data_IF_173943345537
#
_entry.id   IF_173943345537
#
_cell.length_a   1.000
_cell.length_b   1.000
_cell.length_c   1.000
_cell.angle_alpha   90.00
_cell.angle_beta   90.00
_cell.angle_gamma   90.00
#
_symmetry.space_group_name_H-M   'P 1'
#
loop_
_entity.id
_entity.type
_entity.pdbx_description
1 polymer ?
#
# COMPACT_ATOMS: atom_id res chain seq x y z
N UNK A 1 0.49 14.27 59.83
CA UNK A 1 -0.22 13.00 59.03
C UNK A 1 -0.53 13.79 57.51
N UNK A 2 -1.04 14.30 57.51
CA UNK A 2 -1.65 14.86 55.98
C UNK A 2 -0.74 14.72 55.35
N UNK A 3 0.36 15.60 55.36
CA UNK A 3 1.63 16.48 54.26
C UNK A 3 2.44 15.27 53.73
N UNK A 4 2.30 14.36 54.34
CA UNK A 4 3.64 13.19 53.69
C UNK A 4 2.85 11.80 52.70
N UNK A 5 1.15 12.11 53.19
CA UNK A 5 0.54 11.21 52.20
C UNK A 5 -0.09 12.37 50.96
N UNK A 6 0.06 13.65 51.26
CA UNK A 6 -0.06 14.02 49.94
C UNK A 6 0.85 13.98 49.26
N UNK A 7 1.98 14.44 49.33
CA UNK A 7 2.82 14.21 48.44
C UNK A 7 3.28 12.89 47.44
N UNK A 8 2.74 11.98 47.98
CA UNK A 8 3.31 10.68 47.84
C UNK A 8 1.94 10.29 46.55
N UNK A 9 0.83 11.24 46.66
CA UNK A 9 -0.43 11.45 45.76
C UNK A 9 0.24 11.76 44.72
N UNK A 10 0.74 13.12 45.10
CA UNK A 10 0.96 13.68 44.55
C UNK A 10 2.05 13.38 43.30
N UNK A 11 3.11 12.64 43.95
CA UNK A 11 4.49 12.08 42.83
C UNK A 11 3.64 10.95 42.04
N UNK A 12 2.67 10.15 42.28
CA UNK A 12 2.16 9.10 41.90
C UNK A 12 1.28 9.66 40.32
N UNK A 13 0.28 11.04 40.65
CA UNK A 13 -0.14 11.36 39.59
C UNK A 13 0.89 12.39 38.50
N UNK A 14 2.01 12.64 38.78
CA UNK A 14 3.07 12.70 38.18
C UNK A 14 3.29 11.64 37.19
N UNK A 15 4.04 11.26 38.05
CA UNK A 15 4.34 9.14 36.82
C UNK A 15 2.85 8.42 35.89
N UNK A 16 1.99 8.88 36.12
CA UNK A 16 0.91 8.73 35.76
C UNK A 16 0.56 9.28 34.35
N UNK A 17 0.93 10.75 34.60
CA UNK A 17 0.58 11.82 33.54
C UNK A 17 1.59 11.74 32.23
N UNK A 18 3.34 11.65 32.96
CA UNK A 18 4.36 11.12 31.88
C UNK A 18 4.17 9.82 30.96
N UNK A 19 3.46 8.72 31.76
CA UNK A 19 3.14 7.37 31.12
C UNK A 19 1.95 7.40 30.27
N UNK A 20 0.99 7.87 30.22
CA UNK A 20 -0.15 8.42 29.08
C UNK A 20 0.76 9.20 28.08
N UNK A 21 1.26 10.13 28.24
CA UNK A 21 2.10 10.98 27.07
C UNK A 21 2.71 9.63 26.20
N UNK A 22 3.60 8.99 26.94
CA UNK A 22 4.82 8.18 26.22
C UNK A 22 4.01 6.97 25.50
N UNK A 23 3.18 6.75 26.24
CA UNK A 23 1.77 5.38 25.82
C UNK A 23 1.48 5.63 24.59
N UNK A 24 0.85 7.14 24.19
CA UNK A 24 0.05 7.48 23.35
C UNK A 24 0.92 7.56 22.19
N UNK A 25 2.24 7.83 22.26
CA UNK A 25 3.29 8.07 20.88
C UNK A 25 3.59 6.48 20.97
N UNK A 26 4.05 5.88 21.56
CA UNK A 26 3.91 4.53 21.33
C UNK A 26 2.99 3.66 20.30
N UNK A 27 1.62 3.52 21.22
CA UNK A 27 0.71 3.41 20.20
C UNK A 27 0.79 3.67 18.58
N UNK A 28 0.78 4.84 18.71
CA UNK A 28 0.47 5.56 17.14
C UNK A 28 1.40 5.26 16.29
N UNK A 29 3.26 5.00 16.88
CA UNK A 29 3.96 4.63 15.91
C UNK A 29 3.65 3.25 15.76
N UNK A 30 3.70 2.32 16.47
CA UNK A 30 3.25 0.98 16.60
C UNK A 30 1.44 0.51 15.50
N UNK A 31 0.69 1.82 15.33
CA UNK A 31 -0.20 1.32 14.17
C UNK A 31 0.13 1.24 12.86
N UNK A 32 0.90 3.31 12.59
CA UNK A 32 1.58 3.22 11.73
C UNK A 32 2.61 2.55 10.88
N UNK A 33 3.12 1.52 11.75
CA UNK A 33 4.62 0.64 11.40
C UNK A 33 3.41 -0.63 10.99
N UNK A 34 2.12 -1.10 11.86
CA UNK A 34 1.72 -1.95 11.19
C UNK A 34 0.76 -2.37 10.14
N UNK A 35 -0.06 -0.47 9.50
CA UNK A 35 -0.57 -0.35 8.09
C UNK A 35 0.77 -0.40 7.87
N UNK A 36 2.01 0.12 7.80
CA UNK A 36 2.77 0.17 6.74
C UNK A 36 3.13 -1.64 6.20
N UNK A 37 3.84 -2.66 7.44
CA UNK A 37 3.75 -3.67 6.79
C UNK A 37 2.42 -4.55 5.94
N UNK A 38 1.37 -4.47 7.13
CA UNK A 38 0.06 -4.83 5.92
C UNK A 38 -0.03 -4.51 4.30
N UNK A 39 0.11 -3.23 4.49
CA UNK A 39 0.89 -2.55 2.95
C UNK A 39 1.24 -3.67 1.53
N UNK A 40 2.77 -3.60 2.37
CA UNK A 40 3.80 -4.34 1.77
C UNK A 40 3.69 -5.46 1.23
N UNK A 41 2.90 -6.09 2.37
CA UNK A 41 2.75 -7.83 2.35
C UNK A 41 1.82 -7.72 1.17
N UNK A 42 0.64 -6.98 0.84
CA UNK A 42 -0.55 -7.15 -0.11
C UNK A 42 0.52 -6.31 -1.61
N UNK A 43 1.13 -5.86 -1.40
CA UNK A 43 1.97 -5.18 -2.83
C UNK A 43 2.94 -6.55 -2.87
N UNK A 44 3.39 -7.15 -2.25
CA UNK A 44 4.12 -8.33 -2.52
C UNK A 44 3.48 -9.70 -3.01
N UNK A 45 1.97 -10.23 -2.52
CA UNK A 45 1.15 -10.68 -3.20
C UNK A 45 0.69 -10.05 -4.52
N UNK A 46 0.22 -8.94 -4.73
CA UNK A 46 -0.08 -8.27 -6.34
C UNK A 46 1.07 -8.48 -7.07
N UNK A 47 2.61 -8.37 -6.81
CA UNK A 47 3.58 -8.64 -7.42
C UNK A 47 3.80 -10.16 -7.87
N UNK A 48 3.60 -10.73 -7.08
CA UNK A 48 3.27 -12.30 -7.44
C UNK A 48 2.14 -13.29 -8.42
N UNK A 49 1.23 -12.22 -8.45
CA UNK A 49 -0.18 -12.23 -9.00
C UNK A 49 0.54 -11.58 -10.84
N UNK A 50 0.98 -9.99 -10.66
CA UNK A 50 1.20 -9.47 -11.90
C UNK A 50 2.80 -10.54 -12.72
N UNK A 51 3.22 -11.35 -11.97
CA UNK A 51 4.27 -12.11 -12.46
C UNK A 51 3.48 -13.39 -13.14
N UNK A 52 2.19 -13.81 -12.40
CA UNK A 52 1.72 -15.09 -12.92
C UNK A 52 0.63 -14.34 -14.40
N UNK A 53 0.31 -13.17 -14.08
CA UNK A 53 -0.37 -12.78 -15.23
C UNK A 53 0.43 -12.82 -16.13
N UNK A 54 1.84 -12.06 -16.62
CA UNK A 54 2.89 -11.47 -17.06
C UNK A 54 2.94 -13.34 -17.77
N UNK A 55 3.33 -14.56 -17.37
CA UNK A 55 3.48 -15.56 -17.61
C UNK A 55 2.34 -16.38 -18.57
N UNK A 56 1.18 -16.38 -17.82
CA UNK A 56 0.46 -17.02 -18.35
C UNK A 56 -0.22 -16.37 -20.04
N UNK A 57 -0.65 -17.04 -21.36
CA UNK A 57 -0.59 -16.88 -22.32
C UNK A 57 -2.03 -16.10 -22.78
N UNK A 58 -2.01 -15.25 -23.70
CA UNK A 58 -3.42 -14.08 -23.76
C UNK A 58 -4.34 -14.92 -24.03
N UNK A 59 -4.78 -16.27 -24.96
CA UNK A 59 -5.57 -17.26 -24.72
C UNK A 59 -6.12 -17.81 -23.68
N UNK A 60 -5.37 -17.81 -22.50
CA UNK A 60 -5.70 -18.00 -21.54
C UNK A 60 -6.36 -16.84 -20.53
N UNK A 61 -6.43 -15.36 -20.91
CA UNK A 61 -6.65 -14.40 -20.26
C UNK A 61 -5.43 -13.60 -19.57
N UNK A 62 -4.63 -13.97 -19.58
CA UNK A 62 -3.14 -13.56 -19.28
C UNK A 62 -2.31 -12.22 -19.96
N UNK A 63 -1.24 -11.79 -19.89
CA UNK A 63 -0.58 -11.11 -20.08
C UNK A 63 0.53 -11.27 -21.58
N UNK A 64 0.45 -12.73 -21.94
CA UNK A 64 1.13 -13.08 -23.23
C UNK A 64 2.40 -12.55 -23.26
N UNK A 65 3.41 -12.06 -22.28
CA UNK A 65 4.52 -11.41 -22.18
C UNK A 65 4.79 -10.46 -23.33
N UNK A 66 4.01 -9.53 -23.14
CA UNK A 66 4.09 -8.39 -24.11
C UNK A 66 5.56 -7.74 -24.07
N UNK A 67 5.79 -7.18 -25.72
CA UNK A 67 7.05 -6.41 -25.48
C UNK A 67 7.29 -5.16 -24.52
N UNK A 68 6.13 -4.48 -24.13
CA UNK A 68 6.00 -3.46 -23.47
C UNK A 68 4.55 -3.70 -22.84
N UNK A 69 4.94 -3.27 -21.73
CA UNK A 69 3.62 -2.81 -21.15
C UNK A 69 3.31 -1.19 -21.21
N UNK A 70 2.02 -1.31 -21.86
CA UNK A 70 0.87 0.13 -22.41
C UNK A 70 0.23 0.29 -21.44
N UNK A 71 0.75 1.34 -20.53
CA UNK A 71 0.07 2.30 -20.18
C UNK A 71 -0.73 3.15 -20.78
N UNK A 72 -0.98 3.33 -21.62
CA UNK A 72 -1.78 4.54 -22.51
C UNK A 72 -2.73 5.40 -21.83
N UNK A 73 -2.32 6.95 -21.35
CA UNK A 73 -3.23 7.47 -20.71
C UNK A 73 -4.47 8.10 -21.96
N UNK A 74 -5.42 7.94 -20.89
CA UNK A 74 -6.82 8.30 -21.29
C UNK A 74 -7.55 7.15 -21.81
N UNK A 75 -9.04 7.33 -20.80
CA UNK A 75 -10.52 6.29 -21.41
C UNK A 75 -11.05 6.49 -23.00
N UNK A 76 -9.94 6.38 -23.54
CA UNK A 76 -10.44 6.31 -25.05
C UNK A 76 -11.08 5.00 -25.51
N UNK A 77 -12.48 5.02 -26.11
CA UNK A 77 -13.52 4.23 -26.40
C UNK A 77 -13.17 3.21 -26.57
N UNK A 78 -13.41 1.93 -25.90
CA UNK A 78 -13.44 0.54 -26.62
C UNK A 78 -11.95 -0.39 -26.64
N UNK A 79 -10.70 0.07 -25.85
CA UNK A 79 -10.15 -0.91 -25.33
C UNK A 79 -9.27 -0.76 -24.06
N UNK A 80 -9.43 -1.58 -23.72
CA UNK A 80 -9.12 -1.98 -22.03
C UNK A 80 -7.42 -1.80 -22.30
N UNK A 81 -6.83 -0.82 -21.20
CA UNK A 81 -5.37 -1.33 -21.35
C UNK A 81 -4.47 -2.17 -20.74
N UNK A 82 -3.42 -2.79 -21.21
CA UNK A 82 -2.97 -4.24 -20.12
C UNK A 82 -2.55 -3.58 -18.78
N UNK A 83 -3.02 -2.77 -17.96
CA UNK A 83 -2.77 -2.34 -16.66
C UNK A 83 -4.29 -2.42 -16.53
N UNK A 84 -5.07 -2.26 -17.02
CA UNK A 84 -6.44 -2.61 -16.53
C UNK A 84 -6.90 -3.96 -16.43
N UNK A 85 -6.66 -4.85 -17.94
CA UNK A 85 -6.65 -6.48 -17.92
C UNK A 85 -5.91 -6.80 -16.32
N UNK A 86 -4.65 -5.98 -16.04
CA UNK A 86 -3.69 -6.63 -15.14
C UNK A 86 -4.78 -6.19 -14.12
N UNK A 87 -5.05 -5.00 -13.35
CA UNK A 87 -6.38 -5.02 -12.21
C UNK A 87 -7.19 -5.84 -12.44
N UNK A 88 -7.69 -5.77 -13.60
CA UNK A 88 -8.89 -7.39 -13.43
C UNK A 88 -8.61 -8.75 -12.96
N UNK A 89 -7.43 -8.86 -13.31
CA UNK A 89 -7.10 -9.97 -13.16
C UNK A 89 -6.13 -10.44 -11.89
N UNK A 90 -6.16 -9.19 -11.02
CA UNK A 90 -5.98 -8.74 -9.25
C UNK A 90 -7.20 -9.13 -8.63
N UNK A 91 -7.75 -8.98 -9.41
CA UNK A 91 -9.32 -8.28 -8.69
C UNK A 91 -9.83 -7.39 -7.40
N UNK A 92 -10.53 -7.80 -6.64
CA UNK A 92 -10.94 -6.15 -5.82
C UNK A 92 -11.54 -5.31 -6.55
N UNK A 93 -12.68 -5.60 -7.39
CA UNK A 93 -13.83 -5.02 -7.87
C UNK A 93 -13.04 -3.12 -8.44
N UNK A 94 -11.74 -3.64 -9.63
CA UNK A 94 -11.16 -2.94 -9.85
C UNK A 94 -11.50 -1.76 -10.87
N UNK A 95 -11.33 -0.51 -10.22
CA UNK A 95 -12.08 0.59 -11.38
C UNK A 95 -10.83 1.27 -11.82
N UNK A 96 -11.65 0.62 -13.16
CA UNK A 96 -10.93 1.34 -14.33
C UNK A 96 -10.64 2.82 -14.59
N UNK A 97 -11.91 3.80 -13.88
CA UNK A 97 -12.10 4.90 -14.83
C UNK A 97 -10.77 5.35 -13.27
N UNK A 98 -10.31 5.17 -11.93
CA UNK A 98 -9.48 5.62 -11.29
C UNK A 98 -8.03 4.43 -11.14
N UNK A 99 -7.73 3.71 -11.68
CA UNK A 99 -6.86 2.78 -12.03
C UNK A 99 -6.73 2.44 -10.38
N UNK A 100 -7.89 2.11 -9.72
CA UNK A 100 -8.15 1.69 -8.38
C UNK A 100 -8.45 0.37 -7.89
N UNK A 101 -8.10 -0.04 -6.73
CA UNK A 101 -9.00 -1.01 -6.08
C UNK A 101 -9.00 -0.85 -4.52
N UNK A 102 -9.61 -1.11 -3.65
CA UNK A 102 -9.48 -1.26 -2.56
C UNK A 102 -9.37 -2.44 -1.39
N UNK A 103 -9.02 -3.01 -0.56
CA UNK A 103 -9.03 -3.88 0.66
C UNK A 103 -9.43 -3.38 1.61
N UNK A 104 -9.02 -4.60 2.72
CA UNK A 104 -8.98 -4.17 3.98
C UNK A 104 -8.37 -3.13 4.40
N UNK A 105 -6.66 -3.19 4.29
CA UNK A 105 -5.90 -2.80 4.50
C UNK A 105 -5.53 -1.25 3.76
N UNK A 106 -6.06 -1.03 2.60
CA UNK A 106 -6.26 0.58 2.35
C UNK A 106 -6.43 0.70 0.87
N UNK A 107 -6.49 1.87 -0.03
CA UNK A 107 -6.47 1.61 -1.59
C UNK A 107 -5.45 1.71 -1.98
N UNK A 108 -5.47 0.86 -3.33
CA UNK A 108 -4.39 0.68 -4.44
C UNK A 108 -4.62 1.37 -5.72
N UNK A 109 -3.65 1.60 -6.14
CA UNK A 109 -3.48 2.38 -7.52
C UNK A 109 -2.43 1.85 -8.35
N UNK A 110 -2.99 1.18 -9.56
CA UNK A 110 -1.90 0.36 -10.64
C UNK A 110 -1.70 1.20 -12.04
N UNK A 111 -0.55 1.72 -12.01
CA UNK A 111 0.46 2.44 -13.08
C UNK A 111 1.43 2.05 -13.44
N UNK A 112 1.93 2.41 -14.97
CA UNK A 112 2.85 1.87 -15.80
C UNK A 112 4.22 2.67 -14.83
N UNK A 113 5.08 1.52 -14.14
CA UNK A 113 6.29 2.49 -13.73
C UNK A 113 7.41 1.79 -14.88
N UNK A 114 7.45 1.21 -16.26
CA UNK A 114 7.85 1.43 -16.89
C UNK A 114 7.67 0.54 -18.21
N UNK A 115 8.56 0.08 -18.99
CA UNK A 115 8.43 -0.82 -19.95
C UNK A 115 7.82 -2.39 -19.91
N UNK A 116 8.62 -2.86 -18.60
CA UNK A 116 8.06 -3.70 -18.39
C UNK A 116 7.99 -3.75 -16.67
N UNK A 117 7.57 -2.83 -16.32
CA UNK A 117 7.48 -2.61 -15.05
C UNK A 117 6.16 -1.94 -14.51
N UNK A 118 5.62 -2.56 -13.38
CA UNK A 118 4.09 -2.28 -12.94
C UNK A 118 4.27 -1.34 -11.89
N UNK A 119 3.74 0.02 -11.25
CA UNK A 119 4.47 0.42 -9.76
C UNK A 119 2.06 0.66 -9.34
N UNK A 120 3.01 -0.55 -8.24
CA UNK A 120 1.31 -0.33 -7.50
C UNK A 120 2.17 1.02 -6.04
N UNK A 121 0.55 1.47 -6.15
CA UNK A 121 0.70 2.61 -4.84
C UNK A 121 -0.53 2.37 -3.64
N UNK A 122 0.33 1.88 -2.85
CA UNK A 122 -0.78 2.03 -1.53
C UNK A 122 -0.83 3.40 -1.01
N UNK A 123 -2.27 3.46 -0.61
CA UNK A 123 -2.41 4.61 0.43
C UNK A 123 -3.08 4.02 1.50
N UNK A 124 -2.19 3.55 2.45
CA UNK A 124 -2.75 3.09 3.82
C UNK A 124 -3.97 3.72 4.67
N UNK A 125 -4.90 3.02 5.36
CA UNK A 125 -5.72 4.17 6.09
C UNK A 125 -5.73 4.68 7.37
N UNK A 126 -4.23 4.82 7.44
CA UNK A 126 -3.43 5.43 8.84
C UNK A 126 -2.88 6.38 8.64
N UNK A 127 -2.92 7.70 9.27
CA UNK A 127 -2.37 8.73 8.85
C UNK A 127 -0.72 8.92 9.49
N UNK A 128 0.02 9.13 8.96
CA UNK A 128 1.04 9.83 9.88
C UNK A 128 1.63 11.22 9.44
N UNK A 129 2.13 11.79 10.67
CA UNK A 129 1.53 13.25 10.89
C UNK A 129 0.41 14.13 9.88
N UNK A 130 -0.55 13.77 9.86
CA UNK A 130 -1.94 14.12 9.48
C UNK A 130 -2.21 13.97 7.23
N UNK A 131 -1.12 13.13 7.36
CA UNK A 131 -0.62 12.85 6.15
C UNK A 131 -0.88 11.30 5.71
N UNK A 132 -1.63 10.82 4.43
CA UNK A 132 -2.10 9.02 4.43
C UNK A 132 -0.50 8.72 4.01
N UNK A 133 -0.13 7.27 4.45
CA UNK A 133 1.09 7.00 4.28
C UNK A 133 1.14 6.50 2.77
N UNK A 134 1.76 6.84 2.30
CA UNK A 134 1.86 6.15 0.72
C UNK A 134 3.35 5.22 0.48
N UNK A 135 2.65 4.00 -0.33
CA UNK A 135 3.96 3.17 -0.45
C UNK A 135 4.11 2.88 -1.81
N UNK A 136 4.88 3.19 -2.46
CA UNK A 136 4.87 3.06 -4.30
C UNK A 136 6.14 1.94 -4.28
N UNK A 137 5.57 1.17 -4.95
CA UNK A 137 5.99 -0.60 -4.90
C UNK A 137 6.16 -0.59 -6.55
N UNK A 138 7.71 -0.61 -7.21
CA UNK A 138 7.63 -0.86 -8.98
C UNK A 138 8.18 -2.08 -8.86
N UNK A 139 7.33 -2.59 -9.64
CA UNK A 139 7.85 -4.00 -9.68
C UNK A 139 8.14 -4.25 -11.13
N UNK A 140 9.81 -5.00 -11.67
CA UNK A 140 9.62 -5.56 -12.90
C UNK A 140 9.27 -6.64 -13.72
N UNK A 141 8.55 -7.56 -14.31
CA UNK A 141 8.08 -8.62 -14.21
C UNK A 141 8.91 -9.26 -15.53
N UNK A 142 10.10 -8.67 -15.72
CA UNK A 142 10.80 -9.02 -16.60
C UNK A 142 12.41 -10.16 -16.04
N UNK A 143 12.88 -8.38 -14.96
CA UNK A 143 14.04 -9.25 -14.54
C UNK A 143 13.84 -9.26 -12.98
N UNK A 144 12.45 -9.94 -12.73
CA UNK A 144 12.16 -9.84 -11.12
C UNK A 144 12.67 -9.11 -9.78
N UNK A 145 12.91 -7.64 -10.58
CA UNK A 145 13.44 -6.41 -9.53
C UNK A 145 11.92 -5.97 -9.04
N UNK A 146 12.48 -5.83 -7.74
CA UNK A 146 11.61 -4.76 -6.98
C UNK A 146 12.41 -3.33 -6.47
N UNK A 147 11.64 -2.44 -6.83
CA UNK A 147 11.92 -1.06 -6.22
C UNK A 147 10.42 -0.10 -5.27
N UNK A 148 11.22 -0.34 -3.85
CA UNK A 148 10.12 0.22 -2.86
C UNK A 148 10.56 1.66 -2.43
N UNK A 149 9.59 2.61 -2.68
CA UNK A 149 9.59 4.26 -2.48
C UNK A 149 8.54 4.12 -1.17
N UNK A 150 9.01 4.53 -0.11
CA UNK A 150 8.07 5.03 1.26
C UNK A 150 7.55 6.38 1.25
N UNK A 151 6.47 7.19 1.02
CA UNK A 151 6.32 8.44 1.21
C UNK A 151 5.76 8.49 2.64
N UNK A 152 5.62 9.56 3.30
CA UNK A 152 4.83 9.78 4.58
C UNK A 152 4.35 11.41 4.25
#
# INVERSE_FOLDING_TARGET
MGNQQNLLILLAVIIVGVSIGVGMNYFEQRNINSARQSCLSELNYFSSIAKTWWNTPLEQGGGGKPRRLRGGGGHGHGRIRMIDQLGIYIGHDYNIRNDTFSTENGSYRIRQGGNYSVRFICTGNTNSNGEPIEIIYIYNMKTDEVDIDIIN
#
